data_IF_152227717001
#
_entry.id   IF_152227717001
#
_cell.length_a   1.000
_cell.length_b   1.000
_cell.length_c   1.000
_cell.angle_alpha   90.00
_cell.angle_beta   90.00
_cell.angle_gamma   90.00
#
_symmetry.space_group_name_H-M   'P 1'
#
loop_
_entity.id
_entity.type
_entity.pdbx_description
1 polymer ?
#
# COMPACT_ATOMS: atom_id res chain seq x y z
N UNK A 1 27.39 16.21 -31.01
CA UNK A 1 26.80 16.17 -29.76
C UNK A 1 27.51 14.98 -29.12
N UNK A 2 27.97 15.76 -27.55
CA UNK A 2 28.66 15.20 -26.71
C UNK A 2 27.76 13.85 -26.16
N UNK A 3 27.93 13.02 -25.52
CA UNK A 3 27.00 11.94 -25.41
C UNK A 3 26.79 12.35 -23.62
N UNK A 4 27.33 13.22 -23.36
CA UNK A 4 27.21 13.20 -21.64
C UNK A 4 26.15 14.61 -21.78
N UNK A 5 26.18 15.60 -22.65
CA UNK A 5 25.18 16.88 -23.29
C UNK A 5 23.85 15.73 -23.60
N UNK A 6 23.84 14.68 -24.62
CA UNK A 6 23.05 13.87 -24.76
C UNK A 6 22.30 13.06 -23.79
N UNK A 7 22.88 12.66 -22.96
CA UNK A 7 22.14 12.17 -21.40
C UNK A 7 21.47 12.99 -20.63
N UNK A 8 22.40 14.23 -20.69
CA UNK A 8 21.65 15.77 -19.73
C UNK A 8 20.40 15.87 -20.55
N UNK A 9 20.45 16.55 -21.08
CA UNK A 9 19.04 16.83 -22.52
C UNK A 9 17.65 15.38 -21.97
N UNK A 10 18.23 14.59 -22.19
CA UNK A 10 17.40 13.26 -22.12
C UNK A 10 16.93 13.20 -20.75
N UNK A 11 17.12 13.48 -19.79
CA UNK A 11 17.33 13.62 -18.57
C UNK A 11 16.04 14.52 -17.96
N UNK A 12 16.24 15.63 -18.64
CA UNK A 12 15.80 17.18 -18.25
C UNK A 12 14.72 17.11 -18.97
N UNK A 13 14.30 16.24 -19.90
CA UNK A 13 12.98 15.79 -20.70
C UNK A 13 12.26 15.37 -19.92
N UNK A 14 12.82 14.07 -19.77
CA UNK A 14 11.71 13.28 -18.97
C UNK A 14 11.38 13.66 -17.24
N UNK A 15 12.41 14.19 -17.01
CA UNK A 15 12.13 15.56 -15.38
C UNK A 15 10.62 15.97 -15.94
N UNK A 16 10.79 16.40 -17.26
CA UNK A 16 9.90 18.06 -17.72
C UNK A 16 8.35 17.11 -17.68
N UNK A 17 8.47 16.03 -18.50
CA UNK A 17 7.36 15.01 -18.74
C UNK A 17 6.65 14.53 -17.20
N UNK A 18 7.57 13.96 -15.90
CA UNK A 18 7.27 13.63 -14.90
C UNK A 18 6.59 14.86 -14.30
N UNK A 19 7.12 15.89 -14.17
CA UNK A 19 6.64 16.89 -13.62
C UNK A 19 5.39 17.52 -14.19
N UNK A 20 4.94 17.51 -15.41
CA UNK A 20 3.38 17.80 -16.35
C UNK A 20 2.74 16.88 -16.07
N UNK A 21 3.20 15.44 -15.73
CA UNK A 21 2.02 14.43 -15.65
C UNK A 21 1.52 15.01 -13.78
N UNK A 22 2.57 14.62 -12.97
CA UNK A 22 2.33 15.37 -11.69
C UNK A 22 1.41 16.40 -11.87
N UNK A 23 1.45 17.58 -12.10
CA UNK A 23 0.31 18.47 -12.66
C UNK A 23 -0.90 18.29 -13.19
N UNK A 24 -1.34 17.19 -13.97
CA UNK A 24 -2.07 16.42 -14.61
C UNK A 24 -2.85 15.81 -13.56
N UNK A 25 -2.69 15.05 -12.76
CA UNK A 25 -2.52 14.16 -11.17
C UNK A 25 -3.01 15.41 -10.47
N UNK A 26 -2.83 16.51 -10.10
CA UNK A 26 -3.04 17.61 -9.48
C UNK A 26 -4.11 18.04 -9.89
N UNK A 27 -4.23 18.20 -10.94
CA UNK A 27 -6.22 18.96 -11.68
C UNK A 27 -6.91 17.67 -11.73
N UNK A 28 -6.92 16.64 -12.01
CA UNK A 28 -7.43 15.79 -11.55
C UNK A 28 -8.17 15.30 -9.64
N UNK A 29 -7.02 15.76 -8.88
CA UNK A 29 -7.59 15.92 -7.51
C UNK A 29 -8.01 17.12 -7.17
N UNK A 30 -7.93 17.91 -8.17
CA UNK A 30 -9.20 19.27 -8.01
C UNK A 30 -10.38 19.00 -7.86
N UNK A 31 -10.52 17.83 -9.00
CA UNK A 31 -11.64 17.68 -9.81
C UNK A 31 -12.63 16.92 -8.57
N UNK A 32 -11.90 16.26 -7.77
CA UNK A 32 -12.48 15.09 -6.84
C UNK A 32 -13.51 15.89 -5.74
N UNK A 33 -14.77 15.67 -5.76
CA UNK A 33 -15.40 16.31 -4.98
C UNK A 33 -15.67 15.51 -3.87
N UNK A 34 -15.69 14.11 -3.71
CA UNK A 34 -16.46 13.26 -2.77
C UNK A 34 -14.77 12.10 -2.15
N UNK A 35 -15.50 11.41 -1.14
CA UNK A 35 -14.45 10.07 -0.74
C UNK A 35 -15.21 8.52 -0.81
N UNK A 36 -14.79 7.90 -1.44
CA UNK A 36 -15.08 6.73 -1.10
C UNK A 36 -14.97 6.42 0.43
N UNK A 37 -16.19 5.27 1.11
CA UNK A 37 -15.87 4.89 2.56
C UNK A 37 -14.43 4.56 2.90
N UNK A 38 -13.83 3.57 2.16
CA UNK A 38 -12.24 3.02 2.37
C UNK A 38 -11.74 4.25 2.79
N UNK A 39 -11.70 5.04 1.81
CA UNK A 39 -10.41 6.47 1.75
C UNK A 39 -10.90 7.07 3.36
N UNK A 40 -12.00 7.58 3.96
CA UNK A 40 -12.58 7.75 5.29
C UNK A 40 -11.95 6.75 6.27
N UNK A 41 -12.29 5.80 6.13
CA UNK A 41 -11.18 5.01 6.95
C UNK A 41 -9.95 4.68 7.14
N UNK A 42 -9.11 5.19 6.07
CA UNK A 42 -7.85 5.06 5.88
C UNK A 42 -7.64 6.84 7.07
N UNK A 43 -8.38 7.82 6.71
CA UNK A 43 -8.22 8.93 7.78
C UNK A 43 -8.25 8.06 8.93
N UNK A 44 -9.44 7.84 9.16
CA UNK A 44 -9.69 7.76 10.79
C UNK A 44 -8.97 6.65 11.36
N UNK A 45 -8.18 5.69 10.78
CA UNK A 45 -7.58 4.72 11.36
C UNK A 45 -6.26 5.51 11.20
N UNK A 46 -5.98 6.21 10.64
CA UNK A 46 -4.46 7.09 10.60
C UNK A 46 -4.46 8.49 11.58
N UNK A 47 -5.64 8.73 12.04
CA UNK A 47 -5.50 10.13 12.63
C UNK A 47 -6.27 9.62 13.99
N UNK A 48 -7.57 9.23 14.36
CA UNK A 48 -7.92 8.76 15.35
C UNK A 48 -7.13 8.25 16.19
N UNK A 49 -7.63 8.65 17.87
CA UNK A 49 -6.77 8.02 18.58
C UNK A 49 -6.93 6.98 19.61
N UNK A 50 -6.79 5.63 19.24
CA UNK A 50 -6.63 4.28 19.68
C UNK A 50 -8.18 3.76 19.28
N UNK A 51 -9.41 4.29 18.51
CA UNK A 51 -10.03 4.30 18.29
C UNK A 51 -10.08 3.78 16.36
N UNK A 52 -9.93 2.67 15.59
CA UNK A 52 -10.00 2.55 14.72
C UNK A 52 -11.33 2.14 14.07
N UNK A 53 -12.16 2.48 14.47
CA UNK A 53 -13.78 2.76 13.76
C UNK A 53 -14.56 3.99 14.58
N UNK A 54 -15.43 4.62 13.31
CA UNK A 54 -16.06 5.43 13.41
C UNK A 54 -17.50 5.23 14.26
N UNK A 55 -17.44 4.23 15.37
CA UNK A 55 -18.65 3.48 16.01
C UNK A 55 -18.63 3.92 17.47
N UNK A 56 -19.21 3.60 18.15
CA UNK A 56 -19.66 4.12 19.64
C UNK A 56 -18.94 3.03 20.26
N UNK A 57 -17.94 3.42 21.52
CA UNK A 57 -17.45 3.04 22.44
C UNK A 57 -18.44 1.67 22.87
N UNK A 58 -17.62 0.70 23.36
CA UNK A 58 -18.59 -0.89 23.50
C UNK A 58 -19.11 -1.62 22.78
N UNK A 59 -19.48 -1.30 21.78
CA UNK A 59 -20.03 -2.18 20.77
C UNK A 59 -19.31 -3.08 19.87
N UNK A 60 -19.50 -4.23 20.37
CA UNK A 60 -18.66 -5.28 19.26
C UNK A 60 -19.08 -4.90 18.12
N UNK A 61 -18.21 -4.78 16.97
CA UNK A 61 -19.18 -5.52 15.53
C UNK A 61 -19.55 -6.51 15.59
N UNK A 62 -20.59 -6.95 14.20
CA UNK A 62 -21.41 -8.26 13.61
C UNK A 62 -20.57 -9.22 14.12
N UNK A 63 -19.53 -8.81 12.98
CA UNK A 63 -18.43 -9.97 12.71
C UNK A 63 -17.94 -10.51 14.33
N UNK A 64 -17.15 -9.88 15.09
CA UNK A 64 -16.82 -10.13 15.72
C UNK A 64 -17.74 -10.68 17.20
N UNK A 65 -18.49 -9.99 17.29
CA UNK A 65 -20.10 -10.94 17.80
C UNK A 65 -20.17 -12.10 17.31
N UNK A 66 -20.51 -12.78 15.86
CA UNK A 66 -20.82 -13.92 15.35
C UNK A 66 -19.31 -14.61 15.73
N UNK A 67 -18.33 -14.57 15.21
CA UNK A 67 -16.81 -15.11 15.54
C UNK A 67 -16.93 -15.88 17.16
N UNK A 68 -17.15 -14.65 17.91
CA UNK A 68 -17.13 -14.88 19.57
C UNK A 68 -17.90 -16.14 19.44
N UNK A 69 -19.47 -15.97 19.28
CA UNK A 69 -20.81 -16.20 19.86
C UNK A 69 -20.54 -17.92 19.22
N UNK A 70 -20.43 -18.29 18.00
CA UNK A 70 -20.46 -19.00 17.36
C UNK A 70 -19.62 -19.82 16.40
N UNK A 71 -18.24 -18.94 16.11
CA UNK A 71 -16.91 -20.02 15.72
C UNK A 71 -15.95 -20.00 16.40
N UNK A 72 -15.59 -18.97 17.40
CA UNK A 72 -14.76 -18.92 18.49
C UNK A 72 -14.51 -20.24 19.49
N UNK A 73 -13.77 -21.31 19.64
CA UNK A 73 -13.86 -22.14 20.76
C UNK A 73 -12.73 -21.76 21.47
N UNK A 74 -12.67 -21.18 22.90
CA UNK A 74 -11.55 -20.80 23.80
C UNK A 74 -10.91 -22.34 23.91
N UNK A 75 -9.59 -22.60 23.80
CA UNK A 75 -8.56 -24.05 23.76
C UNK A 75 -8.68 -24.95 23.03
N UNK A 76 -9.50 -24.48 22.29
CA UNK A 76 -9.93 -25.57 21.02
C UNK A 76 -10.15 -25.48 19.90
N UNK A 77 -8.75 -24.94 19.01
CA UNK A 77 -8.46 -24.56 17.74
C UNK A 77 -9.14 -25.54 16.47
N UNK A 78 -9.05 -26.73 16.86
CA UNK A 78 -9.47 -27.51 16.32
C UNK A 78 -11.25 -27.33 15.48
N UNK A 79 -12.06 -27.51 16.85
CA UNK A 79 -13.51 -27.29 16.57
C UNK A 79 -13.67 -25.38 16.38
N UNK A 80 -12.50 -24.53 16.55
CA UNK A 80 -12.79 -23.23 15.94
C UNK A 80 -12.74 -23.49 14.55
N UNK A 81 -11.31 -24.06 13.81
CA UNK A 81 -11.60 -24.29 11.97
C UNK A 81 -12.80 -24.97 11.55
N UNK A 82 -13.43 -26.01 12.11
CA UNK A 82 -14.33 -27.00 11.81
C UNK A 82 -15.72 -25.82 12.26
N UNK A 83 -15.77 -25.08 13.04
CA UNK A 83 -17.25 -24.03 12.73
C UNK A 83 -16.84 -23.05 11.41
N UNK A 84 -15.69 -22.62 11.49
CA UNK A 84 -15.53 -21.93 10.49
C UNK A 84 -15.65 -21.88 9.60
N UNK A 85 -14.91 -23.09 8.85
CA UNK A 85 -15.31 -24.06 7.53
C UNK A 85 -16.83 -24.04 7.61
N UNK A 86 -17.59 -24.75 8.76
CA UNK A 86 -19.14 -24.80 8.36
C UNK A 86 -19.61 -23.67 7.84
N UNK A 87 -19.88 -22.54 8.69
CA UNK A 87 -20.27 -21.45 8.00
C UNK A 87 -19.45 -20.72 6.68
N UNK A 88 -18.32 -20.81 6.13
CA UNK A 88 -18.02 -20.93 5.02
C UNK A 88 -18.48 -21.73 3.96
N UNK A 89 -19.03 -22.51 4.09
CA UNK A 89 -19.95 -23.33 3.03
C UNK A 89 -21.05 -23.76 3.36
N UNK A 90 -21.63 -23.01 4.56
CA UNK A 90 -23.06 -22.35 4.37
C UNK A 90 -23.74 -21.13 4.38
N UNK A 91 -23.46 -20.71 3.48
CA UNK A 91 -23.60 -19.22 3.37
C UNK A 91 -25.22 -18.73 3.75
N UNK A 92 -26.05 -19.10 3.23
CA UNK A 92 -27.66 -18.75 3.82
C UNK A 92 -27.77 -18.87 5.13
N UNK A 93 -26.72 -20.15 5.97
CA UNK A 93 -26.89 -20.03 7.47
C UNK A 93 -26.24 -18.24 7.83
N UNK A 94 -25.16 -18.48 7.67
CA UNK A 94 -24.00 -16.76 7.67
C UNK A 94 -25.11 -15.67 7.64
N UNK A 95 -25.83 -15.56 6.31
CA UNK A 95 -26.50 -14.28 5.86
C UNK A 95 -27.08 -14.28 6.93
N UNK A 96 -28.10 -14.80 7.51
CA UNK A 96 -29.12 -14.97 7.91
C UNK A 96 -28.76 -15.04 9.20
N UNK A 97 -27.67 -15.17 9.96
CA UNK A 97 -27.25 -14.83 11.27
C UNK A 97 -26.61 -13.40 11.28
N UNK A 98 -25.84 -13.16 10.48
CA UNK A 98 -25.45 -11.76 9.93
C UNK A 98 -26.47 -10.88 9.69
N UNK A 99 -27.45 -11.36 9.51
CA UNK A 99 -29.06 -10.24 9.19
C UNK A 99 -29.81 -9.79 10.77
N UNK A 100 -29.79 -11.15 11.38
CA UNK A 100 -30.49 -11.01 12.33
C UNK A 100 -29.92 -10.26 13.66
N UNK A 101 -28.46 -9.93 13.70
CA UNK A 101 -27.53 -9.74 14.70
C UNK A 101 -27.60 -8.24 14.37
N UNK A 102 -26.92 -7.85 12.85
CA UNK A 102 -26.76 -6.68 12.33
C UNK A 102 -28.34 -5.22 12.29
N UNK A 103 -29.34 -6.15 11.93
CA UNK A 103 -30.71 -5.97 12.15
C UNK A 103 -30.97 -5.37 13.83
N UNK A 104 -30.32 -5.59 14.88
CA UNK A 104 -30.22 -5.13 16.05
C UNK A 104 -29.13 -3.79 16.17
N UNK A 105 -28.50 -3.60 15.17
CA UNK A 105 -27.32 -2.36 15.52
C UNK A 105 -28.23 -1.50 15.01
N UNK A 106 -28.33 -0.21 16.05
CA UNK A 106 -29.03 0.95 15.08
C UNK A 106 -27.87 1.99 14.86
N UNK A 107 -28.05 2.57 13.89
CA UNK A 107 -27.73 3.73 12.81
C UNK A 107 -27.30 4.68 14.36
N UNK A 108 -25.91 5.32 14.18
CA UNK A 108 -25.78 6.08 15.56
C UNK A 108 -24.90 7.52 14.62
N UNK A 109 -25.93 8.42 15.02
CA UNK A 109 -26.01 9.55 14.37
C UNK A 109 -24.30 10.25 15.56
N UNK A 110 -23.66 10.86 14.67
CA UNK A 110 -22.46 11.65 15.28
C UNK A 110 -22.51 13.21 15.02
N UNK A 111 -21.53 13.77 15.82
CA UNK A 111 -21.66 15.30 15.41
C UNK A 111 -20.44 15.80 14.71
N UNK A 112 -20.89 16.98 14.23
CA UNK A 112 -19.70 17.28 13.32
C UNK A 112 -18.08 17.22 14.04
N UNK A 113 -18.25 17.37 15.19
CA UNK A 113 -17.21 17.72 15.96
C UNK A 113 -16.33 16.18 16.40
N UNK A 114 -17.36 15.30 16.29
CA UNK A 114 -17.17 13.98 16.38
C UNK A 114 -16.36 13.35 15.04
N UNK A 115 -17.13 13.70 13.36
CA UNK A 115 -16.51 13.24 12.60
C UNK A 115 -15.43 14.10 12.40
N UNK A 116 -15.09 15.25 12.92
CA UNK A 116 -14.23 15.59 12.31
C UNK A 116 -12.75 15.31 13.50
N UNK A 117 -12.87 15.38 14.41
CA UNK A 117 -11.39 14.63 15.61
C UNK A 117 -11.47 12.93 15.00
N UNK A 118 -12.45 12.43 14.36
CA UNK A 118 -12.06 10.80 13.68
C UNK A 118 -11.12 11.00 12.35
N UNK A 119 -11.41 12.35 11.47
CA UNK A 119 -10.51 12.40 10.29
C UNK A 119 -9.52 13.31 10.76
N UNK A 120 -8.98 14.19 11.93
CA UNK A 120 -8.05 14.82 11.83
C UNK A 120 -6.96 14.53 12.99
N UNK A 121 -5.81 15.23 12.97
CA UNK A 121 -5.21 14.61 14.14
C UNK A 121 -5.30 16.16 15.26
N UNK A 122 -5.41 15.68 16.62
CA UNK A 122 -5.31 16.89 17.56
C UNK A 122 -4.40 17.60 18.08
N UNK A 123 -3.87 18.65 18.63
CA UNK A 123 -1.95 19.24 18.20
C UNK A 123 -1.35 18.26 19.53
N UNK A 124 -2.51 17.39 20.61
CA UNK A 124 -2.08 16.89 21.61
C UNK A 124 -1.22 15.29 20.82
N UNK A 125 -2.07 15.27 20.35
CA UNK A 125 -1.83 13.80 19.11
C UNK A 125 -0.81 13.09 18.09
N UNK A 126 -0.35 14.93 17.57
CA UNK A 126 0.98 14.98 16.55
C UNK A 126 1.72 13.39 17.22
N UNK A 127 1.72 12.64 15.93
CA UNK A 127 3.13 11.16 15.83
C UNK A 127 2.58 10.42 16.85
N UNK A 128 1.72 10.41 16.98
CA UNK A 128 1.36 9.42 17.98
C UNK A 128 1.11 7.76 16.95
N UNK A 129 2.44 7.56 16.88
CA UNK A 129 2.53 5.87 15.94
C UNK A 129 1.86 4.87 16.61
N UNK A 130 1.80 4.92 18.35
CA UNK A 130 1.21 3.56 19.18
C UNK A 130 -0.28 3.65 18.64
N UNK A 131 -0.87 4.68 18.46
CA UNK A 131 -2.58 5.26 18.17
C UNK A 131 -2.42 4.65 16.84
N UNK A 132 -1.83 4.71 15.64
CA UNK A 132 -1.83 4.39 14.38
C UNK A 132 -1.53 2.77 14.16
N UNK A 133 -0.24 2.15 15.28
CA UNK A 133 -0.66 0.94 15.46
C UNK A 133 -1.27 -0.62 15.72
N UNK A 134 -2.08 0.69 17.10
CA UNK A 134 -3.23 0.05 17.29
C UNK A 134 -4.13 -0.50 16.95
N UNK A 135 -5.05 1.14 15.97
CA UNK A 135 -5.58 0.67 15.06
C UNK A 135 -5.43 0.26 13.63
N UNK A 136 -4.49 -0.20 13.12
CA UNK A 136 -4.11 -1.05 11.72
C UNK A 136 -4.10 -2.53 12.72
N UNK A 137 -3.57 -2.91 13.69
CA UNK A 137 -3.57 -4.07 14.60
C UNK A 137 -5.39 -4.90 14.06
N UNK A 138 -5.76 -3.96 14.40
CA UNK A 138 -7.52 -4.43 14.02
C UNK A 138 -8.20 -4.60 12.53
N UNK A 139 -7.12 -4.19 11.81
CA UNK A 139 -7.51 -3.95 10.72
C UNK A 139 -6.31 -5.18 9.56
N UNK A 140 -7.09 -5.88 7.95
CA UNK A 140 -6.46 -6.61 7.47
C UNK A 140 -5.17 -5.80 6.44
N UNK A 141 -5.35 -4.49 7.00
CA UNK A 141 -4.24 -3.80 6.40
C UNK A 141 -3.14 -3.02 7.03
N UNK A 142 -1.92 -3.87 6.08
CA UNK A 142 -0.69 -2.71 6.63
C UNK A 142 -0.29 -1.46 7.31
N UNK A 143 0.25 -1.44 8.68
CA UNK A 143 0.55 0.43 8.53
C UNK A 143 1.31 1.57 8.00
N UNK A 144 1.76 1.07 7.06
CA UNK A 144 2.91 2.07 6.77
C UNK A 144 2.21 3.02 5.77
N UNK A 145 1.14 2.72 5.36
CA UNK A 145 0.37 3.86 4.55
C UNK A 145 -0.53 5.01 5.55
N UNK A 146 -0.85 4.03 6.79
CA UNK A 146 -1.51 4.97 7.71
C UNK A 146 -0.61 5.64 8.47
N UNK A 147 0.47 5.05 8.84
CA UNK A 147 1.76 5.95 8.94
C UNK A 147 2.27 6.93 8.12
N UNK A 148 2.52 7.06 7.31
CA UNK A 148 2.87 8.06 6.41
C UNK A 148 1.62 9.25 6.42
N UNK A 149 0.24 8.31 6.06
CA UNK A 149 -0.61 9.55 6.28
C UNK A 149 -0.80 10.68 7.73
N UNK A 150 -0.84 10.04 8.61
CA UNK A 150 -0.76 10.19 10.01
C UNK A 150 0.60 11.35 10.11
N UNK A 151 1.92 11.06 9.72
CA UNK A 151 2.51 12.16 9.71
C UNK A 151 2.72 13.21 8.88
N UNK A 152 1.78 13.16 7.85
CA UNK A 152 1.32 14.09 7.21
C UNK A 152 0.33 15.20 7.69
N UNK A 153 -0.52 14.61 8.00
CA UNK A 153 -1.69 14.98 9.15
C UNK A 153 -1.62 15.20 10.35
N UNK A 154 -0.41 15.52 10.82
CA UNK A 154 0.58 15.51 11.73
C UNK A 154 1.19 17.15 11.96
N UNK A 155 2.07 17.61 10.49
CA UNK A 155 1.95 19.01 10.11
C UNK A 155 0.53 19.46 10.25
N UNK A 156 -0.25 19.66 10.39
CA UNK A 156 -1.51 20.16 9.94
C UNK A 156 -2.73 19.92 11.13
N UNK A 157 -2.80 20.34 12.05
CA UNK A 157 -3.61 19.66 13.30
C UNK A 157 -4.85 19.91 12.72
N UNK A 158 -5.70 19.58 13.09
CA UNK A 158 -7.09 20.04 13.05
C UNK A 158 -7.67 20.13 12.05
N UNK A 159 -7.09 19.77 11.03
CA UNK A 159 -7.03 20.68 9.73
C UNK A 159 -7.58 18.84 8.54
N UNK A 160 -8.51 19.03 7.99
CA UNK A 160 -8.44 17.29 6.70
C UNK A 160 -8.54 18.57 5.31
N UNK A 161 -8.03 17.27 4.94
CA UNK A 161 -7.50 17.80 3.62
C UNK A 161 -7.42 16.87 2.39
N UNK A 162 -7.98 16.45 1.30
CA UNK A 162 -7.32 15.85 0.49
C UNK A 162 -6.38 15.75 0.10
N UNK A 163 -5.74 16.69 -0.40
CA UNK A 163 -4.57 17.00 -0.59
C UNK A 163 -3.17 15.95 0.29
N UNK A 164 -3.61 15.83 1.72
CA UNK A 164 -2.42 15.11 2.26
C UNK A 164 -2.12 13.83 2.02
N UNK A 165 -3.22 12.75 1.84
CA UNK A 165 -3.27 11.29 1.37
C UNK A 165 -2.51 11.56 -0.06
N UNK A 166 -2.94 12.51 -1.10
CA UNK A 166 -2.36 12.60 -2.44
C UNK A 166 -1.05 12.97 -2.84
N UNK A 167 -0.31 13.93 -1.23
CA UNK A 167 0.86 14.30 -1.83
C UNK A 167 2.10 13.41 -1.43
N UNK A 168 1.50 11.94 -0.51
CA UNK A 168 1.71 11.00 -0.64
C UNK A 168 2.13 9.93 -2.24
N UNK A 169 0.55 9.94 -2.18
CA UNK A 169 0.62 9.58 -3.35
C UNK A 169 0.96 9.64 -4.50
N UNK A 170 1.46 11.09 -4.98
CA UNK A 170 2.02 11.88 -6.15
C UNK A 170 3.60 11.73 -5.90
N UNK A 171 4.31 11.89 -4.39
CA UNK A 171 5.75 10.43 -4.56
C UNK A 171 6.26 9.52 -5.16
N UNK A 172 4.84 8.67 -4.63
CA UNK A 172 5.25 7.35 -4.79
C UNK A 172 4.83 6.92 -6.71
N UNK A 173 3.72 8.15 -7.49
CA UNK A 173 3.49 7.64 -8.43
C UNK A 173 5.13 8.67 -9.26
N UNK A 174 5.48 9.57 -8.52
CA UNK A 174 7.38 9.88 -9.57
C UNK A 174 7.87 8.75 -8.99
N UNK A 175 7.95 8.48 -8.16
CA UNK A 175 9.16 7.34 -7.99
C UNK A 175 8.92 6.21 -8.83
N UNK A 176 7.70 5.49 -9.16
CA UNK A 176 7.46 4.56 -10.45
C UNK A 176 7.71 4.92 -11.82
N UNK A 177 6.85 6.56 -12.20
CA UNK A 177 7.94 6.49 -13.27
C UNK A 177 9.92 6.68 -13.38
N UNK A 178 10.61 6.80 -12.14
CA UNK A 178 11.76 6.87 -12.07
C UNK A 178 12.27 5.21 -12.42
N UNK A 179 11.53 4.24 -11.82
CA UNK A 179 11.81 3.28 -11.83
C UNK A 179 11.45 2.59 -13.33
N UNK A 180 10.37 3.17 -13.69
CA UNK A 180 10.19 2.68 -15.17
C UNK A 180 11.45 3.18 -16.23
N UNK A 181 11.46 4.21 -15.97
CA UNK A 181 13.19 4.64 -16.45
C UNK A 181 14.20 3.58 -16.69
N UNK A 182 14.17 3.35 -15.08
CA UNK A 182 15.82 2.67 -14.62
C UNK A 182 15.72 1.39 -15.52
N UNK A 183 14.29 0.30 -15.16
CA UNK A 183 13.92 -0.69 -16.21
C UNK A 183 14.27 -0.76 -17.40
N UNK A 184 13.94 0.27 -18.11
CA UNK A 184 14.01 0.36 -19.67
C UNK A 184 15.29 0.58 -20.01
N UNK A 185 16.27 1.88 -19.26
CA UNK A 185 17.64 1.74 -19.44
C UNK A 185 18.38 0.21 -19.01
N UNK A 186 18.31 -0.20 -17.70
CA UNK A 186 18.46 -2.02 -17.94
C UNK A 186 18.32 -2.85 -18.76
N UNK A 187 17.15 -2.66 -19.72
CA UNK A 187 16.90 -3.19 -21.01
C UNK A 187 17.64 -2.79 -21.93
N UNK A 188 18.20 -1.90 -22.46
CA UNK A 188 18.91 -0.94 -23.54
C UNK A 188 17.76 -0.92 -24.63
N UNK A 189 16.58 -0.14 -23.32
CA UNK A 189 15.65 0.29 -24.19
C UNK A 189 15.18 1.76 -24.28
N UNK A 190 16.28 2.67 -24.15
CA UNK A 190 16.33 3.88 -23.97
C UNK A 190 14.80 4.55 -24.56
N UNK A 191 14.86 4.40 -25.69
CA UNK A 191 13.81 5.46 -26.66
C UNK A 191 12.32 4.50 -26.37
N UNK A 192 12.02 3.92 -25.38
CA UNK A 192 10.97 3.61 -25.09
C UNK A 192 10.51 3.90 -23.29
N UNK A 193 11.47 4.86 -22.81
CA UNK A 193 11.19 5.77 -22.03
C UNK A 193 10.22 6.64 -21.60
N UNK A 194 10.21 7.26 -22.83
CA UNK A 194 8.91 8.54 -22.59
C UNK A 194 7.51 7.66 -22.73
N UNK A 195 7.64 7.14 -24.27
CA UNK A 195 6.43 6.16 -24.42
C UNK A 195 5.74 5.49 -23.17
N UNK A 196 6.61 4.96 -22.79
CA UNK A 196 6.05 4.21 -21.45
C UNK A 196 5.52 4.82 -20.38
N UNK A 197 5.99 5.74 -19.64
CA UNK A 197 6.12 7.08 -18.98
C UNK A 197 4.84 7.53 -19.19
N UNK A 198 4.90 7.92 -20.48
CA UNK A 198 3.14 8.76 -20.79
C UNK A 198 2.05 8.01 -20.87
N UNK A 199 2.54 6.43 -21.63
CA UNK A 199 1.29 5.44 -21.37
C UNK A 199 0.87 4.72 -19.86
N UNK A 200 1.70 4.51 -19.11
CA UNK A 200 1.62 4.56 -17.85
C UNK A 200 0.83 5.89 -16.82
N UNK A 201 0.63 7.45 -17.14
CA UNK A 201 0.31 8.30 -16.25
C UNK A 201 -0.46 8.63 -16.65
N UNK A 202 -0.71 8.38 -18.17
CA UNK A 202 -2.01 9.04 -18.61
C UNK A 202 -3.43 7.88 -18.57
N UNK A 203 -2.90 6.66 -18.03
CA UNK A 203 -3.58 5.79 -17.90
C UNK A 203 -4.62 5.75 -16.78
N UNK A 204 -6.27 5.33 -17.19
CA UNK A 204 -7.14 5.66 -15.94
C UNK A 204 -6.62 4.99 -14.76
N UNK A 205 -6.08 3.83 -14.87
CA UNK A 205 -5.19 3.02 -13.72
C UNK A 205 -4.25 3.78 -12.46
N UNK A 206 -3.64 4.65 -12.82
CA UNK A 206 -2.37 5.30 -12.54
C UNK A 206 -2.94 6.67 -11.95
N UNK A 207 -4.13 7.39 -12.54
CA UNK A 207 -5.09 8.28 -12.08
C UNK A 207 -5.20 8.15 -11.30
N UNK A 208 -6.53 7.34 -11.26
CA UNK A 208 -7.47 7.03 -9.93
C UNK A 208 -6.76 6.35 -9.22
N UNK A 209 -5.56 5.51 -9.11
CA UNK A 209 -5.13 5.24 -8.31
C UNK A 209 -4.40 6.39 -7.13
N UNK A 210 -3.84 7.53 -7.86
CA UNK A 210 -3.04 8.27 -7.65
C UNK A 210 -3.91 9.03 -7.10
N UNK A 211 -5.53 9.15 -6.96
CA UNK A 211 -6.42 10.13 -6.59
C UNK A 211 -7.05 10.12 -5.47
N UNK A 212 -7.10 8.50 -5.31
CA UNK A 212 -7.79 7.01 -4.60
C UNK A 212 -6.74 7.23 -3.28
N UNK A 213 -7.39 7.81 -1.65
CA UNK A 213 -6.72 7.92 -0.76
C UNK A 213 -6.25 6.43 -0.04
N UNK A 214 -5.54 5.82 -0.49
CA UNK A 214 -5.41 4.20 -0.69
C UNK A 214 -3.91 3.93 -0.67
N UNK A 215 -3.35 2.83 -0.13
CA UNK A 215 -2.31 2.24 -0.07
C UNK A 215 -1.89 1.90 -1.52
N UNK A 216 -2.47 1.63 -2.53
CA UNK A 216 -2.55 1.32 -3.70
C UNK A 216 -1.38 1.26 -4.66
N UNK A 217 -0.76 2.72 -4.63
CA UNK A 217 0.23 3.54 -5.68
C UNK A 217 0.99 3.23 -5.21
N UNK A 218 1.68 3.56 -3.39
CA UNK A 218 2.86 2.41 -2.83
C UNK A 218 2.45 1.74 -2.89
N UNK A 219 2.17 0.32 -3.11
CA UNK A 219 1.97 -1.05 -3.71
C UNK A 219 2.97 -0.88 -5.26
N UNK A 220 2.32 -0.37 -5.87
CA UNK A 220 2.54 -0.30 -7.45
C UNK A 220 4.29 0.12 -7.23
N UNK A 221 4.59 1.18 -6.17
CA UNK A 221 6.01 1.80 -6.25
C UNK A 221 7.03 0.94 -5.90
N UNK A 222 6.60 -0.08 -4.74
CA UNK A 222 7.42 -1.33 -4.31
C UNK A 222 7.51 -2.67 -5.24
N UNK A 223 6.29 -3.02 -5.89
CA UNK A 223 6.24 -3.77 -6.70
C UNK A 223 6.91 -3.72 -7.72
N UNK A 224 7.16 -2.62 -8.51
CA UNK A 224 8.24 -2.37 -9.60
C UNK A 224 9.40 -1.95 -9.26
N UNK A 225 9.66 -1.66 -7.77
CA UNK A 225 10.93 -1.37 -7.23
C UNK A 225 11.56 -3.10 -6.94
N UNK A 226 10.95 -3.59 -6.39
CA UNK A 226 11.02 -4.82 -6.10
C UNK A 226 12.01 -5.92 -7.26
N UNK A 227 10.70 -5.65 -8.28
CA UNK A 227 11.13 -6.12 -10.03
C UNK A 227 12.20 -5.72 -10.43
N UNK A 228 12.51 -4.64 -10.02
CA UNK A 228 13.61 -3.41 -10.67
C UNK A 228 15.18 -3.99 -10.37
N UNK A 229 14.84 -4.39 -9.24
CA UNK A 229 16.33 -4.92 -7.80
C UNK A 229 16.44 -6.12 -8.35
N UNK A 230 15.20 -7.21 -8.41
CA UNK A 230 15.53 -8.60 -8.85
C UNK A 230 16.03 -8.53 -10.46
N UNK A 231 15.27 -7.77 -11.06
CA UNK A 231 15.92 -7.90 -13.06
C UNK A 231 17.52 -7.26 -12.93
N UNK A 232 18.01 -6.56 -12.12
CA UNK A 232 18.95 -5.94 -11.79
C UNK A 232 20.06 -7.27 -11.73
N UNK A 233 19.73 -7.79 -10.98
CA UNK A 233 20.04 -8.86 -10.03
C UNK A 233 20.92 -9.96 -11.03
N UNK A 234 19.61 -10.48 -11.95
CA UNK A 234 19.66 -11.05 -13.15
C UNK A 234 20.56 -10.95 -14.19
N UNK A 235 20.80 -9.83 -14.63
CA UNK A 235 21.35 -8.76 -15.42
C UNK A 235 22.97 -9.12 -14.91
N UNK A 236 23.08 -9.15 -13.72
CA UNK A 236 24.29 -8.93 -13.07
C UNK A 236 25.11 -10.18 -12.96
N UNK A 237 24.57 -11.70 -13.53
CA UNK A 237 24.67 -12.86 -13.25
C UNK A 237 24.70 -13.00 -11.42
N UNK A 238 23.68 -12.70 -11.45
CA UNK A 238 23.25 -12.91 -9.74
C UNK A 238 24.08 -12.52 -8.64
N UNK A 239 25.03 -11.77 -9.13
CA UNK A 239 25.95 -11.06 -8.39
C UNK A 239 25.03 -9.39 -7.73
N UNK A 240 25.34 -9.57 -6.32
CA UNK A 240 24.48 -8.73 -5.31
C UNK A 240 25.66 -7.69 -4.57
N UNK A 241 25.75 -6.54 -5.06
CA UNK A 241 26.56 -5.63 -3.64
C UNK A 241 25.93 -5.34 -2.63
N UNK A 242 26.28 -4.60 -1.53
CA UNK A 242 25.89 -4.75 -0.33
C UNK A 242 24.65 -3.49 -0.42
N UNK A 243 24.93 -2.80 -1.05
CA UNK A 243 24.04 -1.50 -1.35
C UNK A 243 22.55 -2.75 -1.78
N UNK A 244 22.92 -3.22 -3.08
CA UNK A 244 21.46 -4.01 -3.62
C UNK A 244 21.00 -5.33 -2.91
N UNK A 245 21.83 -5.40 -1.60
CA UNK A 245 20.90 -6.24 -0.64
C UNK A 245 20.19 -5.24 0.14
N UNK A 246 20.91 -4.41 0.83
CA UNK A 246 20.30 -3.31 1.30
C UNK A 246 18.76 -2.67 1.13
N UNK A 247 18.79 -2.56 -0.37
CA UNK A 247 17.78 -2.04 -0.84
C UNK A 247 16.69 -3.36 -0.99
N UNK A 248 17.53 -4.28 -1.63
CA UNK A 248 16.71 -4.81 -1.97
C UNK A 248 15.78 -5.78 -0.49
N UNK A 249 15.87 -5.96 0.46
CA UNK A 249 15.70 -6.16 2.12
C UNK A 249 14.35 -4.90 2.66
N UNK A 250 15.40 -3.51 2.02
CA UNK A 250 14.62 -2.42 2.63
C UNK A 250 13.15 -2.71 1.49
N UNK A 251 13.30 -2.85 0.37
CA UNK A 251 11.65 -2.96 -0.71
C UNK A 251 11.24 -4.43 -0.08
N UNK A 252 11.65 -5.03 0.41
CA UNK A 252 10.60 -6.49 0.77
C UNK A 252 10.17 -5.85 1.95
N UNK A 253 10.63 -5.62 2.72
CA UNK A 253 10.02 -4.79 4.10
C UNK A 253 9.05 -3.84 4.10
N UNK A 254 9.08 -2.96 3.35
CA UNK A 254 8.59 -1.74 3.24
C UNK A 254 7.49 -1.94 1.76
N UNK A 255 7.40 -2.87 0.95
CA UNK A 255 6.25 -3.33 0.59
C UNK A 255 5.08 -4.17 0.82
N UNK A 256 5.82 -5.23 1.87
CA UNK A 256 4.83 -5.93 2.34
C UNK A 256 3.87 -5.35 3.79
N UNK A 257 5.09 -4.27 3.80
CA UNK A 257 3.98 -3.07 5.16
C UNK A 257 3.19 -2.14 4.69
N UNK A 258 3.72 -2.07 2.98
CA UNK A 258 2.30 -1.33 2.26
C UNK A 258 1.29 -1.96 2.45
N UNK A 259 0.84 -3.57 1.64
CA UNK A 259 -0.12 -4.24 1.36
C UNK A 259 0.38 -5.44 1.52
N UNK A 260 -0.42 -6.53 1.30
CA UNK A 260 -0.18 -8.04 1.49
C UNK A 260 -0.03 -8.37 0.39
N UNK A 261 -0.94 -7.89 -0.48
CA UNK A 261 -0.73 -8.18 -1.49
C UNK A 261 0.98 -8.34 -2.52
N UNK A 262 1.21 -7.99 -1.99
CA UNK A 262 3.13 -7.37 -2.15
C UNK A 262 3.51 -8.61 -2.32
N UNK A 263 3.22 -9.42 -1.22
CA UNK A 263 3.77 -10.98 -1.56
C UNK A 263 3.34 -11.74 -2.26
N UNK A 264 2.47 -12.07 -2.62
CA UNK A 264 2.04 -12.70 -4.02
C UNK A 264 3.40 -12.42 -5.00
N UNK A 265 3.66 -10.66 -5.13
CA UNK A 265 4.02 -10.80 -6.33
C UNK A 265 5.53 -10.99 -6.09
N UNK A 266 6.15 -10.87 -5.05
CA UNK A 266 7.40 -11.07 -4.43
C UNK A 266 7.79 -12.73 -4.72
N UNK A 267 6.84 -13.35 -3.66
CA UNK A 267 7.15 -14.76 -3.63
C UNK A 267 6.93 -15.21 -5.49
N UNK A 268 6.36 -15.03 -6.60
CA UNK A 268 6.51 -15.25 -7.64
C UNK A 268 8.07 -14.69 -8.33
N UNK A 269 8.31 -13.77 -7.90
CA UNK A 269 9.99 -13.19 -8.87
C UNK A 269 10.55 -13.95 -7.69
N UNK A 270 10.56 -13.86 -6.23
CA UNK A 270 11.47 -15.27 -5.45
C UNK A 270 12.03 -16.40 -5.78
N UNK A 271 10.61 -17.34 -6.33
CA UNK A 271 10.96 -18.54 -6.76
C UNK A 271 11.39 -18.83 -8.14
N UNK A 272 10.84 -17.74 -9.33
CA UNK A 272 11.50 -17.57 -10.73
C UNK A 272 13.14 -17.17 -10.69
N UNK A 273 13.39 -16.73 -9.66
CA UNK A 273 15.27 -16.45 -8.89
C UNK A 273 15.84 -17.43 -9.01
N UNK A 274 14.92 -17.81 -7.83
CA UNK A 274 15.88 -19.46 -7.07
C UNK A 274 15.79 -20.37 -8.38
N UNK A 275 14.78 -20.57 -9.09
CA UNK A 275 14.72 -21.57 -10.53
C UNK A 275 15.83 -21.29 -11.00
N UNK A 276 16.17 -20.30 -11.32
CA UNK A 276 17.19 -19.61 -12.75
C UNK A 276 18.53 -19.61 -11.56
N UNK A 277 18.71 -19.60 -10.37
CA UNK A 277 20.03 -19.69 -9.71
C UNK A 277 20.47 -21.00 -9.69
N UNK A 278 18.92 -21.86 -9.28
CA UNK A 278 19.55 -23.90 -9.95
C UNK A 278 20.08 -24.30 -10.77
N UNK A 279 19.40 -23.58 -11.82
CA UNK A 279 19.61 -24.11 -13.26
C UNK A 279 21.08 -23.67 -13.65
N UNK A 280 21.11 -22.48 -13.39
CA UNK A 280 22.79 -22.29 -14.02
C UNK A 280 23.83 -22.17 -12.41
N UNK A 281 23.18 -23.26 -11.92
CA UNK A 281 24.62 -23.67 -10.74
C UNK A 281 25.20 -22.63 -10.00
N UNK A 282 24.35 -21.48 -9.86
CA UNK A 282 25.18 -20.60 -8.86
C UNK A 282 24.87 -20.30 -6.93
N UNK A 283 25.11 -21.59 -6.53
CA UNK A 283 25.07 -22.08 -5.68
C UNK A 283 25.58 -21.15 -4.27
N UNK A 284 26.59 -20.31 -4.45
CA UNK A 284 26.68 -18.92 -4.00
C UNK A 284 25.67 -17.70 -3.76
N UNK A 285 25.66 -17.67 -4.60
CA UNK A 285 24.71 -16.46 -4.82
C UNK A 285 22.79 -16.69 -4.75
N UNK A 286 22.48 -17.99 -4.67
CA UNK A 286 21.70 -18.38 -4.04
C UNK A 286 21.60 -18.49 -2.86
N UNK A 287 22.36 -18.67 -2.21
CA UNK A 287 22.70 -18.56 -0.54
C UNK A 287 22.47 -17.03 -0.01
N UNK A 288 23.36 -16.32 -0.66
CA UNK A 288 23.27 -15.04 -0.70
C UNK A 288 21.56 -14.27 -0.42
N UNK A 289 21.23 -14.52 -1.94
CA UNK A 289 20.00 -14.21 -2.22
C UNK A 289 18.98 -14.75 -0.74
N UNK A 290 18.53 -16.12 -0.33
CA UNK A 290 17.77 -16.63 0.33
C UNK A 290 17.91 -15.47 1.99
N UNK A 291 18.98 -15.60 2.58
CA UNK A 291 19.62 -14.61 3.23
C UNK A 291 19.40 -13.33 3.16
N UNK A 292 18.69 -12.80 1.90
CA UNK A 292 18.65 -10.98 2.15
C UNK A 292 16.80 -11.16 1.85
N UNK A 293 16.52 -11.94 1.78
CA UNK A 293 15.05 -11.90 1.94
C UNK A 293 14.40 -12.77 3.17
#
# INVERSE_FOLDING_TARGET
MDIKKKNQINLVVFITIVLILCGLMTFYMSKKEGFHEDEMFTYGSSNCTYDNLFQPHGKEDTFNKIARNYIIVEGNIGKTIENAWYYFTHQDEWNKLFSEISSKEYPVWKTREEARDYLTVSPNERFSYASVYYNQARDVHPPLYCILNHTVCSFFPDTFSKYFFFSISLVFFAGTCFIIRNILKLLNKEKLVIPAVLLYGLSIGAISTVIYARMYMMLAFFTLAYFYLTLKIYKLDFKMTRQTKILLGATTILGFLSQYYFCIFALGCFIVMIALMIKEKKWHELKSYIVTH
#
